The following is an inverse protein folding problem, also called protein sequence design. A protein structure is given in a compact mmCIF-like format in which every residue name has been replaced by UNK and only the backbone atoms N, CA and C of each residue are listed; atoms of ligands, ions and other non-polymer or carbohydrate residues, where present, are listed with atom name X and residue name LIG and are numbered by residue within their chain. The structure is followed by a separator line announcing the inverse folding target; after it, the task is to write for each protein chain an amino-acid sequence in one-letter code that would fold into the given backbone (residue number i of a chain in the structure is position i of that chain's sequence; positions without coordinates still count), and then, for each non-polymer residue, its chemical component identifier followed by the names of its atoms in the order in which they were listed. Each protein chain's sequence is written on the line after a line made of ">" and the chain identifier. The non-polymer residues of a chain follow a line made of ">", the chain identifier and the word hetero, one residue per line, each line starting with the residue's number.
data_IF_053451369522
#
_entry.id   IF_053451369522
#
_cell.length_a   1.000
_cell.length_b   1.000
_cell.length_c   1.000
_cell.angle_alpha   90.00
_cell.angle_beta   90.00
_cell.angle_gamma   90.00
#
_symmetry.space_group_name_H-M   'P 1'
#
loop_
_entity.id
_entity.type
_entity.pdbx_description
1 polymer ?
#
# COMPACT_ATOMS: atom_id res chain seq x y z
N UNK A 1 44.10 3.05 -88.25
CA UNK A 1 42.77 3.16 -88.13
C UNK A 1 42.23 1.54 -88.46
N UNK A 2 41.42 1.49 -87.57
CA UNK A 2 40.10 2.27 -86.20
C UNK A 2 39.71 1.58 -85.26
N UNK A 3 39.59 2.33 -83.93
CA UNK A 3 39.00 1.77 -82.86
C UNK A 3 37.86 1.29 -83.35
N UNK A 4 37.33 -0.17 -82.71
CA UNK A 4 35.55 -0.39 -82.78
C UNK A 4 35.57 -1.18 -81.54
N UNK A 5 35.09 -0.85 -80.52
CA UNK A 5 34.32 -0.88 -79.19
C UNK A 5 33.09 -2.14 -79.48
N UNK A 6 32.90 -2.87 -78.26
CA UNK A 6 32.61 -2.69 -77.18
C UNK A 6 32.88 -3.94 -76.33
N UNK A 7 33.87 -4.34 -75.43
CA UNK A 7 33.79 -5.11 -74.13
C UNK A 7 33.36 -4.43 -73.00
N UNK A 8 32.24 -3.89 -72.69
CA UNK A 8 31.69 -3.67 -71.50
C UNK A 8 30.49 -4.16 -71.24
N UNK A 9 30.01 -5.56 -70.88
CA UNK A 9 29.04 -6.40 -70.58
C UNK A 9 28.93 -5.63 -69.14
N UNK A 10 28.44 -4.57 -68.97
CA UNK A 10 27.61 -4.19 -67.82
C UNK A 10 27.04 -5.28 -67.26
N UNK A 11 28.38 -5.80 -66.46
CA UNK A 11 27.53 -7.20 -65.05
C UNK A 11 26.83 -6.08 -64.34
N UNK A 12 25.78 -6.61 -64.04
CA UNK A 12 24.70 -5.97 -63.00
C UNK A 12 25.31 -5.90 -61.93
N UNK A 13 25.63 -4.81 -60.95
CA UNK A 13 26.51 -4.59 -59.44
C UNK A 13 25.08 -4.90 -58.74
N UNK A 14 24.73 -5.61 -58.69
CA UNK A 14 23.93 -6.25 -57.36
C UNK A 14 24.86 -6.06 -56.37
N UNK A 15 24.87 -4.33 -55.62
CA UNK A 15 25.23 -4.34 -54.14
C UNK A 15 24.52 -5.13 -53.16
N UNK A 16 25.31 -6.42 -53.00
CA UNK A 16 24.46 -7.23 -51.67
C UNK A 16 24.10 -6.24 -50.86
N UNK A 17 22.87 -6.15 -50.66
CA UNK A 17 21.81 -5.07 -49.72
C UNK A 17 22.62 -5.43 -48.39
N UNK A 18 23.15 -4.53 -47.46
CA UNK A 18 23.91 -4.66 -46.56
C UNK A 18 22.53 -4.78 -45.59
N UNK A 19 22.72 -6.75 -45.18
CA UNK A 19 21.69 -6.94 -44.54
C UNK A 19 22.43 -6.46 -43.44
N UNK A 20 22.17 -5.40 -42.63
CA UNK A 20 22.51 -4.61 -41.27
C UNK A 20 21.52 -5.56 -40.40
N UNK A 21 20.63 -6.82 -40.77
CA UNK A 21 20.32 -7.78 -39.90
C UNK A 21 21.81 -7.90 -38.69
N UNK A 22 22.25 -7.38 -38.07
CA UNK A 22 23.01 -7.43 -37.18
C UNK A 22 21.91 -8.02 -36.04
N UNK A 23 22.48 -8.98 -35.08
CA UNK A 23 21.78 -10.17 -34.42
C UNK A 23 22.44 -8.44 -33.08
N UNK A 24 21.73 -8.02 -32.56
CA UNK A 24 22.31 -6.77 -31.28
C UNK A 24 22.84 -8.35 -30.53
N UNK A 25 23.98 -7.69 -30.14
CA UNK A 25 24.95 -8.99 -29.74
C UNK A 25 24.59 -9.78 -28.78
N UNK A 26 24.67 -10.59 -28.52
CA UNK A 26 23.94 -11.67 -27.50
C UNK A 26 24.06 -11.04 -26.34
N UNK A 27 24.80 -10.14 -25.79
CA UNK A 27 24.93 -9.55 -24.34
C UNK A 27 24.25 -8.89 -24.09
N UNK A 28 23.08 -8.12 -25.06
CA UNK A 28 21.65 -7.20 -25.04
C UNK A 28 20.79 -8.14 -24.65
N UNK A 29 20.52 -9.21 -25.05
CA UNK A 29 19.44 -10.35 -24.17
C UNK A 29 19.83 -10.60 -22.89
N UNK A 30 21.12 -10.62 -22.17
CA UNK A 30 21.79 -10.85 -20.64
C UNK A 30 21.05 -9.18 -20.14
N UNK A 31 21.47 -8.42 -20.74
CA UNK A 31 20.81 -6.84 -20.08
C UNK A 31 19.09 -6.83 -19.98
N UNK A 32 18.88 -7.06 -21.06
CA UNK A 32 17.05 -7.33 -21.19
C UNK A 32 16.68 -8.20 -20.24
N UNK A 33 17.06 -9.23 -20.02
CA UNK A 33 16.80 -9.73 -18.72
C UNK A 33 16.76 -9.47 -17.65
N UNK A 34 18.30 -8.90 -17.74
CA UNK A 34 18.80 -8.15 -16.16
C UNK A 34 17.37 -6.94 -15.96
N UNK A 35 17.38 -6.16 -16.99
CA UNK A 35 16.35 -5.17 -17.02
C UNK A 35 14.82 -5.48 -16.33
N UNK A 36 14.65 -6.84 -17.04
CA UNK A 36 13.01 -6.84 -16.31
C UNK A 36 13.23 -7.85 -15.55
N UNK A 37 14.45 -8.83 -14.50
CA UNK A 37 14.36 -8.90 -13.27
C UNK A 37 14.43 -7.79 -12.04
N UNK A 38 15.39 -6.83 -12.73
CA UNK A 38 14.88 -5.77 -11.76
C UNK A 38 13.71 -4.82 -11.50
N UNK A 39 13.41 -4.52 -12.82
CA UNK A 39 11.30 -4.41 -12.89
C UNK A 39 10.90 -5.26 -12.12
N UNK A 40 11.17 -6.42 -11.98
CA UNK A 40 10.13 -7.56 -11.77
C UNK A 40 10.39 -7.63 -9.87
N UNK A 41 11.56 -7.63 -9.47
CA UNK A 41 12.05 -6.90 -7.91
C UNK A 41 11.56 -5.94 -7.49
N UNK A 42 11.16 -4.64 -7.94
CA UNK A 42 11.18 -3.25 -7.94
C UNK A 42 9.66 -3.60 -7.74
N UNK A 43 8.53 -3.46 -8.85
CA UNK A 43 7.32 -3.98 -8.47
C UNK A 43 7.15 -4.84 -7.17
N UNK A 44 7.34 -5.98 -7.09
CA UNK A 44 7.05 -6.46 -6.27
C UNK A 44 7.80 -6.12 -4.74
N UNK A 45 8.26 -5.48 -4.51
CA UNK A 45 8.74 -4.23 -3.35
C UNK A 45 7.47 -3.84 -2.98
N UNK A 46 7.45 -2.39 -4.25
CA UNK A 46 6.49 -1.86 -4.42
C UNK A 46 4.85 -2.08 -3.83
N UNK A 47 4.68 -3.35 -4.73
CA UNK A 47 3.12 -3.92 -4.53
C UNK A 47 3.30 -4.60 -2.96
N UNK A 48 4.11 -5.08 -1.96
CA UNK A 48 4.38 -5.37 -1.29
C UNK A 48 3.73 -4.20 -0.36
N UNK A 49 4.59 -3.25 -0.07
CA UNK A 49 4.55 -2.08 0.81
C UNK A 49 3.26 -1.17 -0.03
N UNK A 50 2.70 -1.34 -0.41
CA UNK A 50 1.22 -1.11 -1.25
C UNK A 50 0.28 -1.96 -0.22
N UNK A 51 0.37 -3.39 -0.57
CA UNK A 51 -0.85 -3.95 -0.08
C UNK A 51 -0.77 -3.95 1.46
N UNK A 52 -0.01 -3.65 2.68
CA UNK A 52 -0.07 -3.15 3.35
C UNK A 52 -0.54 -2.14 3.76
N UNK A 53 -0.75 -1.05 3.27
CA UNK A 53 -1.44 0.11 3.12
C UNK A 53 -2.49 0.19 3.02
N UNK A 54 -3.36 -0.99 2.50
CA UNK A 54 -4.47 -1.01 1.89
C UNK A 54 -5.61 -1.03 2.95
N UNK A 55 -5.37 -1.88 4.41
CA UNK A 55 -6.00 -2.48 5.24
C UNK A 55 -6.35 -0.71 6.53
N UNK A 56 -5.29 -0.13 6.17
CA UNK A 56 -5.18 1.15 6.73
C UNK A 56 -6.22 2.09 5.96
N UNK A 57 -5.95 2.14 5.11
CA UNK A 57 -6.55 3.29 3.57
C UNK A 57 -8.52 2.97 3.95
N UNK A 58 -8.46 1.50 3.85
CA UNK A 58 -10.14 1.04 3.75
C UNK A 58 -10.85 1.83 5.52
N UNK A 59 -9.89 1.12 6.29
CA UNK A 59 -10.30 1.95 7.57
C UNK A 59 -10.59 3.36 7.80
N UNK A 60 -9.89 4.40 7.05
CA UNK A 60 -9.67 5.63 7.11
C UNK A 60 -11.11 5.86 6.56
N UNK A 61 -11.59 5.29 5.22
CA UNK A 61 -12.94 5.12 4.57
C UNK A 61 -14.03 5.14 5.12
N UNK A 62 -14.12 3.73 5.97
CA UNK A 62 -14.99 3.38 6.97
C UNK A 62 -15.05 4.02 8.08
N UNK A 63 -14.19 4.71 8.36
CA UNK A 63 -14.18 5.85 9.54
C UNK A 63 -15.61 6.89 9.58
N UNK A 64 -15.01 7.54 7.94
CA UNK A 64 -15.75 8.68 7.33
C UNK A 64 -17.06 8.53 7.56
N UNK A 65 -17.82 6.90 7.25
CA UNK A 65 -19.19 7.04 7.51
C UNK A 65 -19.54 7.09 8.25
N UNK A 66 -18.63 6.25 9.38
CA UNK A 66 -19.73 6.12 11.21
C UNK A 66 -19.45 8.07 11.30
N UNK A 67 -20.72 8.38 11.74
CA UNK A 67 -21.00 9.52 12.16
C UNK A 67 -22.38 9.40 13.20
N UNK A 68 -22.73 8.31 14.00
CA UNK A 68 -23.76 8.59 14.98
C UNK A 68 -23.31 7.83 16.33
N UNK A 69 -23.99 8.08 17.01
CA UNK A 69 -23.51 7.27 18.79
C UNK A 69 -24.05 6.19 18.66
N UNK A 70 -24.87 5.29 17.56
CA UNK A 70 -25.31 4.26 17.58
C UNK A 70 -24.50 3.21 17.26
N UNK A 71 -23.03 3.78 15.82
CA UNK A 71 -21.86 3.53 15.60
C UNK A 71 -20.64 2.90 16.26
N UNK A 72 -21.19 3.77 17.91
CA UNK A 72 -19.68 3.36 19.12
C UNK A 72 -19.27 1.72 18.67
N UNK A 73 -20.37 1.02 18.87
CA UNK A 73 -19.76 -0.37 18.42
C UNK A 73 -18.72 -1.02 17.12
N UNK A 74 -19.35 -0.02 16.08
CA UNK A 74 -18.71 -0.02 14.94
C UNK A 74 -17.60 0.29 14.90
N UNK A 75 -17.07 1.44 15.13
CA UNK A 75 -16.16 2.10 15.22
C UNK A 75 -15.10 1.58 16.53
N UNK A 76 -15.02 1.08 17.27
CA UNK A 76 -14.40 0.12 17.93
C UNK A 76 -13.86 -1.30 17.25
N UNK A 77 -15.08 -1.82 17.03
CA UNK A 77 -14.58 -3.17 15.99
C UNK A 77 -13.36 -2.68 14.66
N UNK A 78 -13.80 -1.41 14.03
CA UNK A 78 -12.92 -0.88 13.37
C UNK A 78 -11.54 -0.49 14.03
N UNK A 79 -11.35 -0.31 14.80
CA UNK A 79 -10.02 0.04 15.37
C UNK A 79 -9.14 -1.13 15.87
N UNK A 80 -9.91 -2.27 16.20
CA UNK A 80 -9.62 -3.97 16.55
C UNK A 80 -9.62 -4.96 15.44
N UNK A 81 -9.95 -4.50 14.30
CA UNK A 81 -9.78 -5.24 13.39
C UNK A 81 -8.59 -4.51 12.55
N UNK A 82 -8.20 -3.30 12.99
CA UNK A 82 -6.90 -2.41 12.13
C UNK A 82 -6.14 -3.67 12.91
N UNK A 83 -6.11 -3.22 14.03
CA UNK A 83 -4.79 -3.38 14.78
C UNK A 83 -4.36 -5.64 14.64
N UNK A 84 -5.74 -6.31 14.62
CA UNK A 84 -6.14 -7.97 14.22
C UNK A 84 -5.11 -7.93 12.89
N UNK A 85 -5.19 -6.79 11.73
CA UNK A 85 -4.59 -7.03 10.39
C UNK A 85 -2.86 -6.91 11.06
N UNK A 86 -2.58 -6.17 11.31
CA UNK A 86 -0.99 -6.06 11.34
C UNK A 86 -0.63 -6.69 12.46
N UNK A 87 -1.37 -6.71 13.60
CA UNK A 87 -0.30 -7.74 15.07
C UNK A 87 -1.65 -9.25 15.31
N UNK A 88 -1.66 -9.86 14.55
CA UNK A 88 -2.49 -11.10 14.64
C UNK A 88 -2.12 -11.79 16.10
N UNK A 89 -2.60 -11.79 16.91
CA UNK A 89 -2.18 -12.15 18.31
C UNK A 89 -1.93 -11.28 19.46
N UNK A 90 -1.96 -9.72 19.03
CA UNK A 90 -1.56 -9.11 20.09
C UNK A 90 -2.54 -9.27 21.52
N UNK A 91 -2.40 -9.53 22.60
CA UNK A 91 -3.18 -9.33 23.88
C UNK A 91 -4.30 -8.71 24.12
N UNK A 92 -4.38 -7.01 23.49
CA UNK A 92 -5.15 -6.33 23.31
C UNK A 92 -6.45 -6.69 22.64
N UNK A 93 -6.65 -7.89 21.75
CA UNK A 93 -7.89 -8.04 20.90
C UNK A 93 -8.44 -8.82 22.10
N UNK A 94 -7.96 -10.02 22.97
CA UNK A 94 -8.77 -10.64 23.91
C UNK A 94 -9.19 -9.72 25.26
N UNK A 95 -8.32 -8.78 25.25
CA UNK A 95 -8.27 -7.96 26.65
C UNK A 95 -9.60 -7.38 26.73
N UNK A 96 -9.84 -7.13 28.26
CA UNK A 96 -11.51 -6.31 28.55
C UNK A 96 -11.14 -4.81 27.89
N UNK A 97 -12.36 -4.26 28.07
CA UNK A 97 -12.29 -3.08 27.12
C UNK A 97 -11.52 -2.08 28.12
N UNK A 98 -11.16 -1.53 29.64
CA UNK A 98 -10.05 -1.48 30.13
C UNK A 98 -8.82 -1.67 29.58
N UNK A 99 -8.41 -2.58 29.75
CA UNK A 99 -6.99 -2.46 28.90
C UNK A 99 -6.91 -2.09 27.57
N UNK A 100 -7.95 -2.34 26.55
CA UNK A 100 -7.86 -1.54 25.74
C UNK A 100 -8.12 -0.28 25.25
N UNK A 101 -8.87 0.48 26.68
CA UNK A 101 -8.10 1.82 26.46
C UNK A 101 -7.47 1.99 26.83
N UNK A 102 -6.90 1.23 28.02
CA UNK A 102 -5.13 2.15 28.00
C UNK A 102 -4.22 2.15 27.31
N UNK A 103 -4.58 1.03 26.47
CA UNK A 103 -3.65 0.44 25.28
C UNK A 103 -4.12 1.66 23.99
N UNK A 104 -5.43 2.35 24.01
CA UNK A 104 -5.11 3.40 22.78
C UNK A 104 -4.70 4.75 23.66
N UNK A 105 -5.48 4.63 25.22
CA UNK A 105 -4.36 5.81 25.44
C UNK A 105 -2.70 6.38 25.35
N UNK A 106 -1.68 5.01 25.23
CA UNK A 106 -0.91 4.67 25.12
C UNK A 106 -0.23 5.50 23.92
N UNK A 107 -1.01 5.27 22.93
CA UNK A 107 -0.67 5.77 21.65
C UNK A 107 -0.92 7.51 21.93
N UNK A 108 -1.96 8.06 21.97
CA UNK A 108 -1.97 9.20 22.11
C UNK A 108 -2.08 9.50 23.09
N UNK A 109 -1.44 9.94 24.72
CA UNK A 109 -0.93 10.53 25.58
C UNK A 109 -1.50 11.67 25.68
N UNK A 110 -1.69 12.82 24.86
CA UNK A 110 -2.06 13.53 24.73
C UNK A 110 -3.57 13.90 24.64
N UNK A 111 -4.04 13.73 23.65
CA UNK A 111 -5.85 13.38 23.57
C UNK A 111 -6.86 12.88 24.57
N UNK A 112 -7.80 13.26 24.92
CA UNK A 112 -9.05 12.78 25.54
C UNK A 112 -9.27 12.15 25.21
N UNK A 113 -9.91 10.65 25.96
CA UNK A 113 -10.08 9.27 25.73
C UNK A 113 -11.22 9.52 27.14
N UNK A 114 -12.58 9.16 26.34
CA UNK A 114 -13.51 8.80 27.16
C UNK A 114 -14.03 7.42 27.41
N UNK A 115 -14.51 7.35 29.00
CA UNK A 115 -14.82 6.04 29.28
C UNK A 115 -15.62 5.00 28.36
N UNK A 116 -14.63 4.34 27.14
CA UNK A 116 -15.21 3.29 26.79
C UNK A 116 -16.18 2.37 27.23
N UNK A 117 -15.84 2.36 28.37
CA UNK A 117 -17.07 1.33 28.98
C UNK A 117 -18.32 1.71 29.10
N UNK A 118 -18.50 3.18 29.13
CA UNK A 118 -19.79 3.48 28.90
C UNK A 118 -20.34 4.11 27.35
N UNK A 119 -19.05 4.20 26.47
CA UNK A 119 -19.56 4.82 25.02
C UNK A 119 -20.00 3.17 24.65
N UNK A 120 -19.30 2.29 24.72
CA UNK A 120 -19.78 0.88 24.55
C UNK A 120 -20.76 0.35 24.95
N UNK A 121 -21.49 0.12 26.35
CA UNK A 121 -22.64 -0.47 26.78
C UNK A 121 -23.63 0.15 27.52
N UNK A 122 -23.60 1.27 27.11
CA UNK A 122 -24.58 2.20 27.83
C UNK A 122 -25.27 2.49 26.45
N UNK A 123 -26.69 2.41 26.63
CA UNK A 123 -27.68 3.03 25.06
C UNK A 123 -28.14 4.45 25.44
N UNK A 124 -27.55 5.00 25.78
CA UNK A 124 -27.64 6.79 26.48
C UNK A 124 -25.99 7.02 26.69
N UNK A 125 -25.21 6.70 25.23
CA UNK A 125 -23.97 7.46 25.28
C UNK A 125 -24.16 9.08 24.82
N UNK A 126 -23.81 9.65 25.60
CA UNK A 126 -23.54 11.15 25.23
C UNK A 126 -23.08 11.40 23.80
N UNK A 127 -23.82 12.02 23.30
CA UNK A 127 -23.03 12.72 21.88
C UNK A 127 -21.56 13.68 21.74
N UNK A 128 -21.39 13.94 23.02
CA UNK A 128 -20.00 14.71 23.49
C UNK A 128 -18.92 13.53 23.33
N UNK A 129 -19.93 12.42 24.25
CA UNK A 129 -18.30 11.77 24.58
C UNK A 129 -17.88 10.66 23.50
N UNK A 130 -19.22 10.44 22.39
CA UNK A 130 -19.11 9.74 21.15
C UNK A 130 -18.23 10.52 19.86
N UNK A 131 -18.32 11.74 20.47
CA UNK A 131 -17.31 12.49 19.06
C UNK A 131 -15.97 12.68 19.63
N UNK A 132 -16.01 13.05 21.02
CA UNK A 132 -14.64 12.76 21.27
C UNK A 132 -13.73 11.39 21.22
N UNK A 133 -14.79 10.42 21.28
CA UNK A 133 -14.04 9.23 20.82
C UNK A 133 -13.77 9.13 19.34
N UNK A 134 -14.39 9.77 18.67
CA UNK A 134 -14.43 10.01 17.16
C UNK A 134 -13.20 10.65 16.51
N UNK A 135 -12.60 12.15 17.34
CA UNK A 135 -11.97 12.97 17.26
C UNK A 135 -10.84 12.28 17.47
N UNK A 136 -10.54 10.98 18.80
CA UNK A 136 -9.66 10.26 18.72
C UNK A 136 -9.13 9.43 18.44
N UNK A 137 -10.07 8.89 17.33
CA UNK A 137 -10.00 7.60 16.58
C UNK A 137 -9.09 8.65 14.67
N UNK A 138 -10.13 9.44 14.58
CA UNK A 138 -9.58 10.00 13.59
C UNK A 138 -8.07 10.82 13.61
N UNK A 139 -7.66 11.09 14.96
CA UNK A 139 -6.47 11.42 15.30
C UNK A 139 -4.69 10.35 14.99
N UNK A 140 -5.72 9.31 15.22
CA UNK A 140 -5.01 7.81 15.76
C UNK A 140 -4.81 7.39 14.63
N UNK A 141 -5.66 7.51 13.41
CA UNK A 141 -5.87 6.98 12.26
C UNK A 141 -4.95 8.10 11.11
N UNK A 142 -4.69 9.06 11.45
CA UNK A 142 -3.58 10.25 10.86
C UNK A 142 -2.66 10.09 11.18
N UNK A 143 -2.02 9.68 12.48
CA UNK A 143 -0.67 10.11 13.41
C UNK A 143 -0.13 8.45 13.18
N UNK A 144 -0.77 7.13 13.31
CA UNK A 144 -0.78 5.92 12.80
C UNK A 144 0.29 5.38 11.63
N UNK A 145 0.81 4.88 11.70
CA UNK A 145 1.77 3.98 10.50
C UNK A 145 1.82 2.54 10.62
N UNK A 146 1.72 2.19 9.34
CA UNK A 146 1.58 1.17 8.95
C UNK A 146 3.03 0.45 9.71
N UNK A 147 4.28 0.53 9.74
CA UNK A 147 5.46 0.44 10.65
C UNK A 147 5.30 0.29 12.26
N UNK A 148 4.23 1.43 12.59
CA UNK A 148 4.19 1.14 13.94
C UNK A 148 2.98 0.27 14.13
N UNK A 149 2.17 0.22 13.79
CA UNK A 149 1.44 -1.10 13.61
C UNK A 149 1.79 -2.60 13.68
N UNK A 150 2.95 -2.50 12.87
CA UNK A 150 3.55 -3.70 12.73
C UNK A 150 4.74 -4.30 13.91
N UNK A 151 4.70 -2.90 14.77
CA UNK A 151 5.43 -3.44 15.99
C UNK A 151 4.84 -3.24 17.08
N UNK A 152 3.53 -3.10 16.87
CA UNK A 152 2.71 -3.56 18.54
C UNK A 152 2.76 -4.78 18.77
#
# INVERSE_FOLDING_TARGET
>A
MANTEPQLALADIQEPMLNTFWPPAPGWWLLTVLVIVLLAYSFRFFWKKWQKALPLRQAKAELRLIKQPEQSAELNELLKRLVRCYSPGHNVLSAPVKHWQEFLQQQLPKQPLPDLQKVLYQSVSDQTDFTTYLQFAETWLHKVSVKQLERL
#
